data_IF_423268240265
#
_entry.id   IF_423268240265
#
_cell.length_a   1.000
_cell.length_b   1.000
_cell.length_c   1.000
_cell.angle_alpha   90.00
_cell.angle_beta   90.00
_cell.angle_gamma   90.00
#
_symmetry.space_group_name_H-M   'P 1'
#
loop_
_entity.id
_entity.type
_entity.pdbx_description
1 polymer ?
#
# COMPACT_ATOMS: atom_id res chain seq x y z
N UNK A 1 61.35 18.02 15.24
CA UNK A 1 60.80 18.37 13.91
C UNK A 1 60.32 17.08 13.21
N UNK A 2 59.46 16.65 12.50
CA UNK A 2 58.06 17.58 12.59
C UNK A 2 57.27 16.82 12.63
N UNK A 3 55.98 17.36 12.83
CA UNK A 3 54.33 16.97 12.67
C UNK A 3 53.68 16.86 11.52
N UNK A 4 53.75 16.09 11.32
CA UNK A 4 53.37 15.47 9.39
C UNK A 4 51.40 16.10 10.12
N UNK A 5 50.70 16.98 9.96
CA UNK A 5 49.86 17.53 10.03
C UNK A 5 49.05 16.28 9.24
N UNK A 6 47.99 15.54 9.40
CA UNK A 6 47.00 15.51 8.74
C UNK A 6 46.05 15.77 8.37
N UNK A 7 45.71 16.74 7.85
CA UNK A 7 44.35 17.55 7.16
C UNK A 7 42.97 16.93 7.50
N UNK A 8 42.85 16.44 8.50
CA UNK A 8 40.94 16.16 8.81
C UNK A 8 40.64 17.34 7.85
N UNK A 9 40.09 16.62 6.20
CA UNK A 9 39.15 17.25 5.71
C UNK A 9 37.67 16.79 6.17
N UNK A 10 37.63 17.82 7.41
CA UNK A 10 35.66 18.24 7.81
C UNK A 10 35.56 18.55 6.41
N UNK A 11 34.69 17.35 5.90
CA UNK A 11 33.75 17.95 4.81
C UNK A 11 33.04 18.58 5.86
N UNK A 12 32.63 19.95 5.99
CA UNK A 12 31.98 21.02 5.81
C UNK A 12 30.79 20.24 5.80
N UNK A 13 29.74 19.84 6.32
CA UNK A 13 28.54 19.64 5.76
C UNK A 13 28.01 20.70 5.74
N UNK A 14 27.71 21.27 4.18
CA UNK A 14 26.32 22.07 3.95
C UNK A 14 25.64 22.71 4.78
N UNK A 15 25.39 23.99 4.87
CA UNK A 15 24.44 24.44 6.04
C UNK A 15 23.00 23.83 5.89
N UNK A 16 22.17 24.23 6.47
CA UNK A 16 21.27 23.60 6.38
C UNK A 16 20.38 24.07 5.70
N UNK A 17 20.46 23.90 4.31
CA UNK A 17 19.62 25.13 3.38
C UNK A 17 18.27 24.77 3.05
N UNK A 18 17.22 24.31 4.15
CA UNK A 18 15.92 23.91 4.42
C UNK A 18 15.07 24.61 5.60
N UNK A 19 15.83 25.70 6.06
CA UNK A 19 14.86 27.02 6.77
C UNK A 19 14.26 27.34 6.03
N UNK A 20 13.96 27.18 4.59
CA UNK A 20 13.38 27.33 3.21
C UNK A 20 11.65 27.04 4.03
N UNK A 21 11.43 28.64 4.24
CA UNK A 21 9.98 29.36 4.02
C UNK A 21 9.25 27.89 5.16
N UNK A 22 8.58 27.69 6.08
CA UNK A 22 7.83 27.16 6.68
C UNK A 22 6.29 27.99 6.43
N UNK A 23 5.62 27.55 6.05
CA UNK A 23 4.08 28.41 5.78
C UNK A 23 3.60 28.02 7.00
N UNK A 24 3.23 29.22 7.94
CA UNK A 24 2.36 28.89 9.21
C UNK A 24 1.07 28.85 8.44
N UNK A 25 -0.11 28.48 9.80
CA UNK A 25 -1.24 28.25 9.47
C UNK A 25 -1.82 29.99 8.49
N UNK A 26 -1.76 30.55 8.71
CA UNK A 26 -2.80 31.82 8.18
C UNK A 26 -2.52 31.74 6.68
N UNK A 27 -1.34 31.32 6.22
CA UNK A 27 -0.63 31.07 5.22
C UNK A 27 -0.99 29.94 4.75
N UNK A 28 -1.38 28.83 5.02
CA UNK A 28 -1.78 27.50 4.82
C UNK A 28 -3.31 27.94 4.64
N UNK A 29 -4.40 28.34 5.12
CA UNK A 29 -5.48 28.98 5.19
C UNK A 29 -6.07 29.66 3.79
N UNK A 30 -4.91 30.64 3.47
CA UNK A 30 -4.84 31.51 2.55
C UNK A 30 -5.22 30.87 0.96
N UNK A 31 -4.02 29.61 1.28
CA UNK A 31 -3.83 28.50 0.03
C UNK A 31 -5.18 27.83 -0.05
N UNK A 32 -5.74 27.31 0.96
CA UNK A 32 -7.19 26.87 1.02
C UNK A 32 -8.50 27.59 1.07
N UNK A 33 -8.04 28.63 0.92
CA UNK A 33 -9.35 29.80 -0.08
C UNK A 33 -9.05 29.90 -1.29
N UNK A 34 -7.83 30.20 -1.84
CA UNK A 34 -7.78 30.20 -3.06
C UNK A 34 -8.16 29.04 -3.95
N UNK A 35 -7.67 28.17 -3.31
CA UNK A 35 -8.74 26.73 -4.02
C UNK A 35 -10.72 27.15 -4.60
N UNK A 36 -10.97 28.07 -3.90
CA UNK A 36 -12.24 28.66 -4.17
C UNK A 36 -11.74 29.36 -5.16
N UNK A 37 -11.12 29.58 -5.79
CA UNK A 37 -11.02 30.83 -6.70
C UNK A 37 -11.73 30.68 -8.24
N UNK A 38 -12.52 31.96 -8.90
CA UNK A 38 -12.86 31.54 -10.09
C UNK A 38 -11.75 31.19 -11.00
N UNK A 39 -11.10 31.69 -11.21
CA UNK A 39 -9.85 31.39 -11.91
C UNK A 39 -9.12 30.12 -11.85
N UNK A 40 -8.91 29.24 -12.88
CA UNK A 40 -8.14 28.15 -12.87
C UNK A 40 -6.62 28.06 -12.42
N UNK A 41 -6.23 28.99 -13.36
CA UNK A 41 -4.84 29.30 -12.64
C UNK A 41 -4.71 29.32 -11.67
N UNK A 42 -5.06 30.20 -10.67
CA UNK A 42 -5.32 30.22 -9.16
C UNK A 42 -5.23 29.22 -8.12
N UNK A 43 -6.24 28.28 -8.51
CA UNK A 43 -6.51 27.32 -8.06
C UNK A 43 -5.33 26.06 -8.25
N UNK A 44 -4.65 26.18 -9.43
CA UNK A 44 -3.66 25.17 -9.62
C UNK A 44 -2.45 25.56 -8.78
N UNK A 45 -2.14 26.72 -9.15
CA UNK A 45 -1.25 27.54 -8.05
C UNK A 45 -0.90 26.94 -6.48
N UNK A 46 -2.55 27.32 -6.29
CA UNK A 46 -2.15 26.98 -4.67
C UNK A 46 -2.42 25.42 -4.01
N UNK A 47 -3.41 24.52 -4.94
CA UNK A 47 -3.03 23.10 -5.27
C UNK A 47 -2.03 22.54 -5.35
N UNK A 48 -0.70 23.18 -6.11
CA UNK A 48 0.86 23.21 -5.86
C UNK A 48 1.59 23.41 -4.96
N UNK A 49 0.96 24.67 -4.67
CA UNK A 49 1.51 24.94 -3.35
C UNK A 49 1.71 24.37 -2.23
N UNK A 50 0.05 24.15 -1.39
CA UNK A 50 -0.21 22.74 -0.92
C UNK A 50 0.79 21.82 -0.75
N UNK A 51 0.59 21.30 -2.00
CA UNK A 51 1.92 19.76 -2.03
C UNK A 51 3.14 20.13 -1.10
N UNK A 52 3.86 21.01 -1.75
CA UNK A 52 5.27 21.86 -1.55
C UNK A 52 5.42 21.64 0.46
N UNK A 53 4.20 22.22 1.01
CA UNK A 53 3.90 22.71 2.35
C UNK A 53 2.96 21.68 2.93
N UNK A 54 2.76 20.14 2.65
CA UNK A 54 1.95 19.00 3.10
C UNK A 54 2.35 18.99 4.48
N UNK A 55 3.54 19.66 5.20
CA UNK A 55 3.47 18.93 6.44
C UNK A 55 2.70 20.07 7.57
N UNK A 56 3.13 21.92 6.93
CA UNK A 56 2.17 22.57 7.40
C UNK A 56 0.80 22.32 7.30
N UNK A 57 0.05 22.15 6.23
CA UNK A 57 -1.08 21.61 5.83
C UNK A 57 -1.83 20.47 6.75
N UNK A 58 -0.99 19.69 7.35
CA UNK A 58 -1.38 18.01 8.12
C UNK A 58 -1.29 18.83 9.33
N UNK A 59 -0.56 19.73 9.69
CA UNK A 59 -0.66 20.53 11.27
C UNK A 59 -1.61 21.31 10.88
N UNK A 60 -2.21 22.02 10.36
CA UNK A 60 -2.94 22.64 10.19
C UNK A 60 -4.63 21.94 10.84
N UNK A 61 -4.90 21.03 9.70
CA UNK A 61 -5.62 20.11 9.88
C UNK A 61 -6.17 19.10 11.37
N UNK A 62 -4.54 18.78 11.78
CA UNK A 62 -4.94 18.22 13.20
C UNK A 62 -5.69 18.53 14.18
N UNK A 63 -4.67 20.43 14.09
CA UNK A 63 -5.64 21.32 15.13
C UNK A 63 -6.98 21.63 14.66
N UNK A 64 -7.53 21.40 13.98
CA UNK A 64 -9.18 21.72 13.63
C UNK A 64 -9.17 22.98 12.81
N UNK A 65 -8.09 23.60 12.35
CA UNK A 65 -8.43 24.85 11.92
C UNK A 65 -9.12 25.04 10.49
N UNK A 66 -8.60 23.93 9.73
CA UNK A 66 -9.40 23.81 8.76
C UNK A 66 -10.65 22.90 8.48
N UNK A 67 -12.13 23.46 8.67
CA UNK A 67 -13.05 22.99 8.99
C UNK A 67 -13.59 22.13 7.69
N UNK A 68 -13.29 21.35 7.21
CA UNK A 68 -13.75 20.23 6.27
C UNK A 68 -15.14 20.72 5.71
N UNK A 69 -15.97 20.94 6.65
CA UNK A 69 -17.47 21.03 6.02
C UNK A 69 -18.05 21.87 5.69
N UNK A 70 -17.31 22.75 5.94
CA UNK A 70 -17.77 24.31 5.40
C UNK A 70 -16.66 24.42 3.65
N UNK A 71 -15.96 23.60 3.37
CA UNK A 71 -15.62 24.08 2.19
C UNK A 71 -16.14 23.09 0.85
N UNK A 72 -15.78 23.94 -0.56
CA UNK A 72 -17.13 23.54 -1.11
C UNK A 72 -16.25 21.96 -2.21
N UNK A 73 -17.00 21.24 -2.60
CA UNK A 73 -16.91 19.96 -3.40
C UNK A 73 -15.37 19.85 -3.75
N UNK A 74 -15.37 20.54 -4.86
CA UNK A 74 -14.08 21.03 -5.29
C UNK A 74 -13.03 21.65 -4.54
N UNK A 75 -12.85 22.09 -3.29
CA UNK A 75 -11.76 22.88 -2.26
C UNK A 75 -11.23 21.38 -1.76
N UNK A 76 -12.03 20.33 -1.89
CA UNK A 76 -12.33 18.96 -0.64
C UNK A 76 -11.09 18.04 -0.95
N UNK A 77 -12.11 18.15 -2.79
CA UNK A 77 -11.17 17.10 -3.78
C UNK A 77 -9.34 17.53 -3.55
N UNK A 78 -9.48 18.95 -4.90
CA UNK A 78 -8.21 19.39 -4.38
C UNK A 78 -7.27 19.41 -3.22
N UNK A 79 -7.60 19.33 -2.12
CA UNK A 79 -7.06 19.44 -0.73
C UNK A 79 -6.73 18.08 -0.59
N UNK A 80 -7.22 16.99 -0.80
CA UNK A 80 -7.02 15.78 -0.37
C UNK A 80 -6.09 15.05 -1.81
N UNK A 81 -6.40 15.61 -2.92
CA UNK A 81 -5.30 15.38 -4.03
C UNK A 81 -3.64 15.84 -3.56
N UNK A 82 -3.78 17.55 -3.09
CA UNK A 82 -2.43 17.72 -3.07
C UNK A 82 -2.17 16.68 -1.84
N UNK A 83 -2.42 16.30 -0.40
CA UNK A 83 -2.26 15.63 0.64
C UNK A 83 -1.74 14.10 0.07
N UNK A 84 -2.47 13.65 -0.73
CA UNK A 84 -2.26 12.36 -1.51
C UNK A 84 -1.21 12.43 -2.75
N UNK A 85 -0.74 13.32 -3.44
CA UNK A 85 0.58 13.49 -4.40
C UNK A 85 1.42 13.76 -3.08
N UNK A 86 1.33 14.56 -2.14
CA UNK A 86 2.27 14.88 -0.79
C UNK A 86 2.93 13.33 -0.46
N UNK A 87 2.19 12.88 0.27
CA UNK A 87 1.97 11.58 0.57
C UNK A 87 2.93 10.48 -0.11
N UNK A 88 2.70 10.44 -1.38
CA UNK A 88 2.92 9.25 -2.32
C UNK A 88 4.61 9.50 -2.73
N UNK A 89 5.25 11.11 -2.29
CA UNK A 89 6.71 11.62 -2.73
C UNK A 89 7.05 11.87 -0.86
N UNK A 90 6.34 11.71 -0.16
CA UNK A 90 7.25 11.83 1.37
C UNK A 90 8.23 11.00 1.88
N UNK A 91 9.15 11.32 2.02
CA UNK A 91 9.77 9.54 3.04
C UNK A 91 8.62 9.13 3.67
N UNK A 92 8.86 7.89 3.88
CA UNK A 92 8.26 7.04 5.48
C UNK A 92 8.69 6.70 6.58
N UNK A 93 7.89 6.12 7.20
CA UNK A 93 8.39 5.77 8.80
C UNK A 93 8.91 4.30 8.33
N UNK A 94 9.84 3.76 8.63
CA UNK A 94 10.01 2.08 8.57
C UNK A 94 10.63 1.81 10.14
N UNK A 95 9.99 0.58 10.63
CA UNK A 95 10.52 0.36 12.06
C UNK A 95 11.29 -0.25 12.03
N UNK A 96 11.98 -0.98 11.26
CA UNK A 96 13.15 -1.62 11.48
C UNK A 96 13.38 -3.06 12.01
N UNK A 97 11.91 -3.40 11.56
CA UNK A 97 11.68 -5.10 12.05
C UNK A 97 11.88 -5.80 11.08
N UNK A 98 11.77 -7.70 11.43
CA UNK A 98 11.43 -8.24 10.28
C UNK A 98 10.40 -9.70 11.16
N UNK A 99 9.59 -9.70 10.87
CA UNK A 99 8.88 -11.17 10.93
C UNK A 99 9.08 -12.69 10.80
N UNK A 100 8.90 -13.36 11.74
CA UNK A 100 8.99 -14.52 10.93
C UNK A 100 8.20 -14.88 9.94
N UNK A 101 7.76 -14.41 9.55
CA UNK A 101 6.72 -14.97 8.17
C UNK A 101 7.60 -16.11 7.56
N UNK A 102 6.35 -17.76 7.42
CA UNK A 102 6.54 -18.72 6.95
C UNK A 102 7.57 -19.59 7.63
N UNK A 103 7.84 -19.47 8.75
CA UNK A 103 8.57 -20.89 9.44
C UNK A 103 7.10 -20.91 10.17
N UNK A 104 7.38 -22.57 10.60
CA UNK A 104 6.53 -23.34 10.87
C UNK A 104 6.20 -23.12 12.26
N UNK A 105 4.85 -22.89 13.15
CA UNK A 105 5.11 -23.02 14.19
C UNK A 105 5.09 -21.63 14.77
N UNK A 106 5.51 -20.65 14.10
CA UNK A 106 5.38 -19.04 14.31
C UNK A 106 4.43 -18.41 13.96
N UNK A 107 3.80 -17.31 14.63
CA UNK A 107 3.13 -16.23 14.11
C UNK A 107 3.53 -15.76 13.44
N UNK A 108 2.50 -15.51 11.99
CA UNK A 108 3.37 -13.93 11.48
C UNK A 108 3.56 -12.71 11.98
N UNK A 109 3.10 -12.60 13.28
CA UNK A 109 3.46 -11.13 14.30
C UNK A 109 4.91 -11.64 14.77
N UNK A 110 5.30 -12.77 14.87
CA UNK A 110 6.41 -12.66 15.54
C UNK A 110 7.69 -12.12 15.10
N UNK A 111 8.45 -11.15 16.01
CA UNK A 111 9.30 -10.62 15.21
C UNK A 111 10.73 -11.36 15.49
N UNK A 112 10.93 -11.88 14.38
CA UNK A 112 12.60 -12.09 13.98
C UNK A 112 13.97 -11.66 14.52
N UNK A 113 13.83 -10.67 14.10
CA UNK A 113 14.94 -9.69 13.86
C UNK A 113 15.06 -7.79 13.88
N UNK A 114 15.32 -7.53 14.83
CA UNK A 114 15.31 -5.79 14.58
C UNK A 114 16.50 -5.27 13.40
N UNK A 115 16.60 -4.09 12.89
CA UNK A 115 17.55 -3.91 12.18
C UNK A 115 18.43 -2.50 12.74
N UNK A 116 19.50 -3.32 13.05
CA UNK A 116 20.46 -2.09 13.61
C UNK A 116 20.82 -1.16 13.03
N UNK A 117 20.57 -0.16 14.15
CA UNK A 117 20.80 1.39 13.75
C UNK A 117 19.30 1.99 13.74
N UNK A 118 18.28 0.99 14.04
CA UNK A 118 16.82 1.67 14.34
C UNK A 118 16.55 1.64 15.56
N UNK A 119 15.19 2.66 15.68
CA UNK A 119 15.23 3.12 17.29
C UNK A 119 14.44 1.76 17.68
N UNK A 120 13.88 1.09 16.67
CA UNK A 120 13.13 0.07 17.40
C UNK A 120 14.16 -1.26 17.79
N UNK A 121 15.31 -1.17 17.75
CA UNK A 121 16.25 -2.47 18.16
C UNK A 121 16.47 -2.41 19.65
N UNK A 122 16.39 -1.28 20.26
CA UNK A 122 16.63 -0.72 21.81
C UNK A 122 15.21 -1.41 22.61
N UNK A 123 13.89 -1.50 22.13
CA UNK A 123 12.45 -1.39 22.41
C UNK A 123 12.00 -3.31 22.28
N UNK A 124 12.38 -3.63 21.16
CA UNK A 124 11.93 -4.33 20.50
C UNK A 124 13.23 -5.61 20.43
N UNK A 125 11.77 -7.28 20.92
CA UNK A 125 13.77 -7.97 21.22
C UNK A 125 12.98 -9.31 20.09
N UNK A 126 13.61 -9.89 19.97
CA UNK A 126 13.48 -10.94 18.96
C UNK A 126 12.48 -12.09 19.86
N UNK A 127 11.68 -12.46 19.38
CA UNK A 127 10.48 -13.44 19.89
C UNK A 127 9.08 -12.64 20.30
N UNK A 128 9.31 -11.56 20.67
CA UNK A 128 8.40 -10.59 20.58
C UNK A 128 7.02 -10.91 19.78
N UNK A 129 5.63 -10.93 20.18
CA UNK A 129 4.48 -10.89 19.44
C UNK A 129 4.03 -9.85 19.14
N UNK A 130 3.32 -9.33 17.96
CA UNK A 130 2.60 -7.98 18.06
C UNK A 130 1.37 -8.17 18.13
N UNK A 131 0.46 -7.39 18.99
CA UNK A 131 -0.93 -7.66 19.71
C UNK A 131 -1.74 -6.49 19.13
N UNK A 132 -1.41 -5.25 18.77
CA UNK A 132 -1.82 -4.10 18.33
C UNK A 132 -1.15 -3.68 18.41
N UNK A 133 -1.61 -2.43 17.27
CA UNK A 133 -0.89 -0.88 16.58
C UNK A 133 -1.31 -0.01 16.43
N UNK A 134 -1.03 1.01 16.76
CA UNK A 134 -1.69 2.52 16.69
C UNK A 134 -3.28 2.44 17.17
N UNK A 135 -3.88 2.00 18.27
CA UNK A 135 -4.84 1.13 18.89
C UNK A 135 -5.82 0.54 18.25
N UNK A 136 -5.43 -0.37 17.05
CA UNK A 136 -5.93 -1.15 16.19
C UNK A 136 -5.26 -2.48 16.80
N UNK A 137 -6.25 -3.71 17.53
CA UNK A 137 -5.95 -4.88 17.51
C UNK A 137 -5.56 -5.83 16.38
N UNK A 138 -4.75 -6.58 16.84
CA UNK A 138 -4.56 -7.46 15.59
C UNK A 138 -4.03 -9.13 16.38
N UNK A 139 -4.87 -9.78 15.01
CA UNK A 139 -4.77 -11.46 15.60
C UNK A 139 -3.56 -11.70 14.69
N UNK A 140 -2.70 -11.88 15.80
CA UNK A 140 -0.98 -12.85 15.60
C UNK A 140 -1.13 -14.36 15.00
N UNK A 141 -2.64 -15.06 14.51
CA UNK A 141 -2.41 -15.76 13.88
C UNK A 141 -3.47 -15.72 12.35
N UNK A 142 -3.50 -14.33 12.15
CA UNK A 142 -4.05 -13.93 11.02
C UNK A 142 -2.79 -13.54 10.16
N UNK A 143 -3.12 -14.11 8.59
CA UNK A 143 -1.40 -13.87 7.99
C UNK A 143 -1.76 -12.19 7.53
N UNK A 144 -3.21 -11.48 7.04
CA UNK A 144 -3.74 -10.56 6.89
C UNK A 144 -3.28 -9.44 8.00
N UNK A 145 -2.74 -9.55 9.49
CA UNK A 145 -2.49 -8.67 10.21
C UNK A 145 -1.21 -8.40 10.50
N UNK A 146 -0.03 -9.33 9.63
CA UNK A 146 0.79 -8.36 9.00
C UNK A 146 1.06 -7.39 7.99
N UNK A 147 0.20 -7.48 7.03
CA UNK A 147 -0.24 -5.98 6.17
C UNK A 147 -0.86 -4.81 7.09
N UNK A 148 -1.53 -4.90 7.68
CA UNK A 148 -2.17 -3.98 8.51
C UNK A 148 -1.16 -3.46 8.91
N UNK A 149 0.12 -4.05 9.99
CA UNK A 149 1.10 -4.06 10.70
C UNK A 149 2.00 -2.53 9.55
N UNK A 150 1.75 -3.52 8.56
CA UNK A 150 3.07 -2.35 7.78
C UNK A 150 2.25 -1.03 7.29
N UNK A 151 0.84 -1.25 7.17
CA UNK A 151 0.10 -0.16 6.47
C UNK A 151 0.24 1.34 7.39
N UNK A 152 0.35 0.86 8.80
CA UNK A 152 0.01 1.65 10.17
C UNK A 152 1.51 2.61 10.00
N UNK A 153 2.33 1.49 9.76
CA UNK A 153 4.09 2.22 9.96
C UNK A 153 3.96 3.26 8.83
N UNK A 154 3.57 2.73 7.80
CA UNK A 154 3.59 3.51 6.50
C UNK A 154 2.84 4.60 6.26
N UNK A 155 1.87 4.64 7.13
CA UNK A 155 1.26 5.90 7.25
C UNK A 155 1.73 7.18 7.93
N UNK A 156 3.02 6.77 8.48
CA UNK A 156 3.19 7.62 9.24
C UNK A 156 4.84 8.09 8.78
N UNK A 157 4.91 9.68 9.81
CA UNK A 157 6.31 9.76 8.98
C UNK A 157 7.68 9.77 9.64
N UNK A 158 8.84 9.77 8.95
CA UNK A 158 10.09 8.99 9.91
C UNK A 158 10.77 9.96 11.00
N UNK A 159 10.91 9.60 12.31
CA UNK A 159 10.42 10.51 13.40
C UNK A 159 9.48 10.01 14.36
N UNK A 160 8.22 10.31 13.99
CA UNK A 160 6.89 10.29 14.60
C UNK A 160 6.93 7.98 15.53
N UNK A 161 6.33 8.45 16.46
CA UNK A 161 6.22 7.39 17.23
C UNK A 161 4.85 7.17 17.12
N UNK A 162 4.93 5.54 17.48
CA UNK A 162 3.61 5.12 17.00
C UNK A 162 3.29 4.03 18.21
N UNK A 163 2.23 4.17 18.84
CA UNK A 163 1.96 2.75 20.49
C UNK A 163 1.85 1.70 19.52
N UNK A 164 2.64 0.62 20.41
CA UNK A 164 2.66 -0.74 19.71
C UNK A 164 2.15 -1.92 21.55
N UNK A 165 1.64 -2.26 20.91
CA UNK A 165 0.95 -3.58 21.79
C UNK A 165 1.73 -4.96 21.30
N UNK A 166 2.41 -5.45 22.30
CA UNK A 166 3.09 -6.96 22.08
C UNK A 166 3.31 -7.76 23.29
N UNK A 167 3.57 -8.90 22.96
CA UNK A 167 3.15 -10.02 24.05
C UNK A 167 4.98 -10.59 24.09
N UNK A 168 5.50 -10.37 25.11
CA UNK A 168 6.98 -10.68 25.83
C UNK A 168 6.79 -11.76 27.12
N UNK A 169 6.87 -12.91 26.85
CA UNK A 169 7.21 -14.30 27.56
C UNK A 169 5.55 -14.44 28.29
N UNK A 170 4.70 -13.96 27.41
CA UNK A 170 3.68 -14.50 28.20
C UNK A 170 3.01 -12.80 28.68
N UNK A 171 3.25 -11.84 28.63
CA UNK A 171 2.96 -10.71 28.89
C UNK A 171 2.87 -9.70 27.82
N UNK A 172 1.59 -8.92 27.75
CA UNK A 172 1.58 -7.70 27.37
C UNK A 172 2.32 -6.50 27.35
N UNK A 173 2.66 -5.89 26.74
CA UNK A 173 3.66 -4.98 27.11
C UNK A 173 3.01 -3.70 25.79
N UNK A 174 2.68 -2.28 26.78
CA UNK A 174 2.86 -1.06 25.41
C UNK A 174 3.39 -0.60 25.20
N UNK A 175 4.02 -0.09 24.25
CA UNK A 175 5.14 0.36 24.14
C UNK A 175 4.95 1.52 22.99
N UNK A 176 6.06 2.77 23.12
CA UNK A 176 6.05 3.90 22.36
C UNK A 176 7.17 3.96 21.00
N UNK A 177 6.56 3.25 20.21
CA UNK A 177 8.32 3.13 19.19
C UNK A 177 8.57 4.06 18.30
N UNK A 178 9.81 4.79 18.54
CA UNK A 178 10.19 5.85 17.43
C UNK A 178 10.25 4.94 16.08
N UNK A 179 9.61 5.38 14.69
CA UNK A 179 9.86 5.08 13.97
C UNK A 179 11.05 5.86 12.95
N UNK A 180 12.25 4.83 12.10
CA UNK A 180 13.39 5.52 11.52
C UNK A 180 12.83 5.90 10.22
N UNK A 181 13.74 6.15 8.95
CA UNK A 181 13.48 6.09 8.20
C UNK A 181 13.61 4.69 7.18
N UNK A 182 12.34 4.88 6.67
CA UNK A 182 11.96 3.39 5.62
C UNK A 182 13.06 3.08 4.38
N UNK A 183 14.01 4.23 3.99
CA UNK A 183 14.63 4.11 2.88
C UNK A 183 16.07 3.74 3.45
N UNK A 184 15.95 3.35 4.69
CA UNK A 184 17.55 3.16 5.20
C UNK A 184 16.95 1.69 6.19
N UNK A 185 16.46 1.04 5.54
CA UNK A 185 16.04 -0.61 5.54
C UNK A 185 16.79 -1.37 4.87
N UNK A 186 17.78 -2.29 5.55
CA UNK A 186 18.91 -3.13 4.99
C UNK A 186 18.51 -3.44 3.12
N UNK A 187 17.71 -3.83 3.15
CA UNK A 187 16.76 -4.30 1.77
C UNK A 187 15.84 -3.14 1.32
N UNK A 188 16.61 -1.94 1.16
CA UNK A 188 15.66 -1.13 0.16
C UNK A 188 14.99 -1.53 -0.66
N UNK A 189 14.65 -2.49 -1.77
CA UNK A 189 14.55 -2.87 -2.98
C UNK A 189 13.15 -3.10 -3.07
N UNK A 190 12.37 -1.91 -2.92
CA UNK A 190 10.99 -1.79 -3.49
C UNK A 190 10.64 -0.47 -2.54
N UNK A 191 10.41 0.01 -3.88
CA UNK A 191 8.59 1.22 -2.97
C UNK A 191 8.26 0.21 -2.71
N UNK A 192 6.80 0.81 -1.61
CA UNK A 192 5.66 -0.10 -1.04
C UNK A 192 5.06 -0.44 -2.62
N UNK A 193 4.67 -1.98 -2.72
CA UNK A 193 3.64 -2.20 -3.53
C UNK A 193 2.49 -1.14 -3.04
N UNK A 194 1.69 -0.84 -4.38
CA UNK A 194 0.74 0.33 -4.92
C UNK A 194 -0.65 0.02 -3.45
N UNK A 195 -0.69 -1.05 -3.53
CA UNK A 195 -2.10 -1.23 -2.61
C UNK A 195 -1.27 -1.18 -1.06
N UNK A 196 -0.26 -1.32 -0.57
CA UNK A 196 -0.10 -0.92 0.53
C UNK A 196 0.01 0.43 0.81
N UNK A 197 0.37 1.50 -0.41
CA UNK A 197 0.52 2.74 0.03
C UNK A 197 -0.99 3.46 0.02
N UNK A 198 -1.93 2.78 -1.15
CA UNK A 198 -3.24 3.20 -0.78
C UNK A 198 -4.21 3.04 0.49
N UNK A 199 -3.58 2.04 0.96
CA UNK A 199 -3.83 1.28 2.62
C UNK A 199 -3.12 2.19 3.47
N UNK A 200 -1.95 2.52 3.50
CA UNK A 200 -1.36 3.18 4.65
C UNK A 200 -2.04 5.35 3.93
N UNK A 201 -1.88 5.53 2.78
CA UNK A 201 -2.88 7.14 2.51
C UNK A 201 -3.77 6.74 3.33
N UNK A 202 -4.74 5.97 3.26
CA UNK A 202 -6.17 5.83 3.70
C UNK A 202 -6.41 5.97 5.31
N UNK A 203 -5.45 4.92 5.88
CA UNK A 203 -4.80 5.18 7.71
C UNK A 203 -4.63 7.04 7.76
N UNK A 204 -3.71 7.70 7.46
CA UNK A 204 -2.99 8.94 7.19
C UNK A 204 -4.20 9.67 7.16
N UNK A 205 -5.24 10.06 6.18
CA UNK A 205 -6.39 10.09 5.80
C UNK A 205 -7.27 10.19 6.70
N UNK A 206 -7.68 9.08 7.53
CA UNK A 206 -8.88 8.99 8.67
C UNK A 206 -8.04 9.96 10.06
N UNK A 207 -6.64 9.52 9.95
CA UNK A 207 -6.61 10.40 11.28
C UNK A 207 -6.10 11.55 11.15
N UNK A 208 -6.34 12.17 9.84
CA UNK A 208 -6.14 13.80 9.47
C UNK A 208 -7.98 14.07 9.39
N UNK A 209 -8.84 13.68 9.82
CA UNK A 209 -10.32 13.82 9.44
C UNK A 209 -10.96 13.89 8.58
N UNK A 210 -9.97 13.31 7.36
CA UNK A 210 -10.19 13.68 5.70
C UNK A 210 -11.39 12.60 5.47
N UNK A 211 -11.76 11.52 5.56
CA UNK A 211 -12.60 10.58 5.90
C UNK A 211 -13.63 10.76 6.62
N UNK A 212 -14.50 11.02 6.14
CA UNK A 212 -15.96 10.82 6.68
C UNK A 212 -16.63 9.38 6.88
N UNK A 213 -16.68 8.99 8.03
CA UNK A 213 -17.18 7.78 8.55
C UNK A 213 -18.02 7.43 8.15
N UNK A 214 -19.50 8.85 7.98
CA UNK A 214 -21.07 8.36 7.19
C UNK A 214 -20.98 8.61 5.73
N UNK A 215 -19.36 7.89 5.09
CA UNK A 215 -20.08 7.24 4.06
C UNK A 215 -21.38 6.68 4.04
N UNK A 216 -21.92 7.38 2.78
CA UNK A 216 -23.49 7.19 2.22
C UNK A 216 -23.20 5.49 1.72
N UNK A 217 -23.81 4.79 2.47
CA UNK A 217 -23.96 3.26 2.69
C UNK A 217 -25.46 3.55 1.23
N UNK A 218 -25.44 3.31 0.06
CA UNK A 218 -26.52 3.71 -0.74
C UNK A 218 -27.26 3.14 0.03
N UNK A 219 -28.85 3.37 0.63
CA UNK A 219 -29.68 2.29 0.67
C UNK A 219 -30.49 1.75 -0.37
N UNK A 220 -29.49 0.35 -0.55
CA UNK A 220 -29.87 -0.25 -1.81
C UNK A 220 -31.33 -0.56 -1.30
N UNK A 221 -32.15 0.53 -2.68
CA UNK A 221 -33.84 0.82 -2.33
C UNK A 221 -34.29 -0.99 -2.10
N UNK A 222 -34.67 -1.00 -1.07
CA UNK A 222 -34.61 -2.80 -0.28
C UNK A 222 -36.41 -2.78 -1.21
N UNK A 223 -36.97 -2.07 -1.99
CA UNK A 223 -38.95 -1.55 -2.06
C UNK A 223 -38.98 -1.64 -3.60
N UNK A 224 -38.06 -2.72 -4.36
CA UNK A 224 -38.78 -3.03 -5.61
C UNK A 224 -39.03 -4.50 -5.88
N UNK A 225 -39.90 -4.86 -6.03
CA UNK A 225 -40.31 -6.54 -6.46
C UNK A 225 -39.30 -7.40 -6.47
N UNK A 226 -39.37 -8.63 -6.18
CA UNK A 226 -39.24 -10.07 -6.52
C UNK A 226 -39.59 -10.09 -7.69
N UNK A 227 -38.54 -10.14 -8.88
CA UNK A 227 -38.26 -10.77 -10.23
C UNK A 227 -37.47 -10.04 -11.06
N UNK A 228 -36.36 -9.99 -10.41
CA UNK A 228 -35.22 -9.74 -11.76
C UNK A 228 -33.86 -10.28 -10.80
N UNK A 229 -33.74 -11.15 -11.00
CA UNK A 229 -32.33 -12.07 -11.44
C UNK A 229 -31.54 -11.22 -12.69
N UNK A 230 -30.34 -10.32 -12.52
CA UNK A 230 -29.25 -10.27 -12.82
C UNK A 230 -28.56 -8.81 -12.77
N UNK A 231 -27.20 -9.00 -11.99
CA UNK A 231 -25.84 -8.60 -12.41
C UNK A 231 -25.92 -7.01 -11.99
N UNK A 232 -26.06 -6.86 -10.67
CA UNK A 232 -25.54 -5.32 -10.47
C UNK A 232 -24.65 -5.14 -9.71
N UNK A 233 -24.02 -5.74 -9.19
CA UNK A 233 -22.42 -5.54 -8.43
C UNK A 233 -21.43 -4.88 -9.03
N UNK A 234 -20.71 -5.59 -10.28
CA UNK A 234 -19.60 -4.91 -10.68
C UNK A 234 -19.32 -3.91 -11.37
N UNK A 235 -20.30 -3.31 -11.77
CA UNK A 235 -20.44 -2.36 -12.33
C UNK A 235 -19.77 -0.67 -11.71
N UNK A 236 -20.11 -0.97 -10.22
CA UNK A 236 -19.60 0.80 -9.75
C UNK A 236 -18.45 0.41 -9.61
N UNK A 237 -17.33 -0.34 -9.48
CA UNK A 237 -15.95 -0.31 -9.27
C UNK A 237 -15.53 -0.33 -10.90
N UNK A 238 -16.06 -0.70 -12.24
CA UNK A 238 -15.42 -0.36 -13.10
C UNK A 238 -15.99 1.71 -13.37
N UNK A 239 -16.37 1.95 -13.09
CA UNK A 239 -16.90 3.48 -13.31
C UNK A 239 -15.50 4.37 -12.86
N UNK A 240 -14.76 3.99 -11.84
CA UNK A 240 -13.76 4.16 -11.49
C UNK A 240 -12.44 4.42 -11.68
N UNK A 241 -12.41 3.46 -13.20
CA UNK A 241 -11.24 2.84 -13.69
C UNK A 241 -10.95 4.07 -14.79
N UNK A 242 -11.88 4.46 -15.45
CA UNK A 242 -12.39 4.64 -17.28
C UNK A 242 -11.92 6.30 -16.91
N UNK A 243 -11.08 7.50 -16.51
CA UNK A 243 -10.60 8.62 -16.86
C UNK A 243 -9.51 9.01 -16.55
N UNK A 244 -8.95 8.17 -17.52
CA UNK A 244 -7.52 8.79 -17.72
C UNK A 244 -6.83 7.89 -18.92
N UNK A 245 -6.92 8.79 -20.61
CA UNK A 245 -7.17 8.54 -21.33
C UNK A 245 -7.12 9.11 -22.63
N UNK A 246 -6.73 10.75 -22.73
CA UNK A 246 -6.60 11.05 -23.73
C UNK A 246 -5.74 12.38 -22.98
N UNK A 247 -4.32 13.15 -23.70
CA UNK A 247 -3.14 13.52 -24.41
C UNK A 247 -2.29 12.75 -24.92
N UNK A 248 -2.34 13.14 -26.54
CA UNK A 248 -1.55 13.26 -27.94
C UNK A 248 -0.53 12.28 -27.91
N UNK A 249 -0.66 11.50 -29.41
CA UNK A 249 0.25 11.41 -30.49
C UNK A 249 1.24 11.61 -30.74
N UNK A 250 2.33 11.18 -30.03
CA UNK A 250 3.77 12.27 -31.09
C UNK A 250 4.06 10.56 -31.99
N UNK A 251 4.57 10.98 -33.14
CA UNK A 251 4.72 10.15 -34.10
C UNK A 251 6.37 10.35 -33.91
N UNK A 252 7.05 8.94 -34.23
CA UNK A 252 8.30 8.70 -34.31
C UNK A 252 8.82 9.41 -35.41
N UNK A 253 9.62 10.46 -35.34
CA UNK A 253 10.96 11.13 -36.39
C UNK A 253 11.77 9.41 -36.60
N UNK A 254 11.68 8.93 -38.09
CA UNK A 254 13.18 8.66 -38.15
C UNK A 254 13.78 9.60 -39.02
N UNK A 255 15.12 9.96 -38.39
CA UNK A 255 16.22 10.09 -39.64
C UNK A 255 17.16 9.32 -39.38
N UNK A 256 17.55 8.93 -40.24
CA UNK A 256 19.08 7.92 -40.44
C UNK A 256 19.99 8.84 -41.28
N UNK A 257 20.70 9.17 -40.72
CA UNK A 257 22.02 10.18 -40.95
C UNK A 257 23.16 9.83 -40.02
N UNK A 258 23.57 8.98 -39.51
CA UNK A 258 25.58 8.79 -39.41
C UNK A 258 25.74 7.51 -39.87
N UNK A 259 26.20 7.30 -40.43
CA UNK A 259 27.33 5.92 -40.72
C UNK A 259 28.74 6.77 -40.61
N UNK A 260 29.36 6.00 -39.65
CA UNK A 260 30.97 5.75 -39.37
C UNK A 260 31.00 4.17 -39.36
N UNK A 261 32.22 3.81 -40.01
CA UNK A 261 32.67 2.45 -40.55
C UNK A 261 33.66 2.28 -39.43
N UNK A 262 33.25 1.10 -39.11
CA UNK A 262 34.21 0.58 -38.51
C UNK A 262 34.53 -1.41 -38.61
N UNK A 263 35.28 -1.54 -39.55
CA UNK A 263 35.43 -2.88 -40.33
C UNK A 263 36.27 -3.59 -39.39
N UNK A 264 36.08 -4.22 -38.66
CA UNK A 264 37.15 -5.42 -38.28
C UNK A 264 36.82 -6.86 -37.25
N UNK A 265 36.01 -7.51 -37.77
CA UNK A 265 36.50 -9.05 -37.41
C UNK A 265 35.23 -9.52 -36.38
N UNK A 266 34.81 -10.76 -36.91
CA UNK A 266 33.90 -11.61 -35.96
C UNK A 266 32.33 -11.57 -35.54
N UNK A 267 31.60 -10.97 -36.26
CA UNK A 267 30.63 -10.59 -35.53
C UNK A 267 29.08 -11.78 -35.80
N UNK A 268 29.69 -12.48 -36.70
CA UNK A 268 28.44 -13.72 -37.37
C UNK A 268 28.41 -14.43 -36.15
N UNK A 269 29.09 -15.28 -35.08
CA UNK A 269 29.06 -15.97 -34.47
C UNK A 269 28.33 -15.22 -33.03
N UNK A 270 28.40 -14.15 -32.96
CA UNK A 270 28.03 -13.26 -31.52
C UNK A 270 26.12 -13.01 -32.11
N UNK A 271 26.06 -12.64 -33.54
CA UNK A 271 24.55 -12.54 -33.93
C UNK A 271 23.87 -13.55 -33.75
N UNK A 272 24.51 -15.02 -34.07
CA UNK A 272 23.53 -16.08 -33.56
C UNK A 272 23.19 -16.10 -31.98
N UNK A 273 24.51 -16.24 -30.99
CA UNK A 273 24.33 -16.11 -30.05
C UNK A 273 23.45 -15.55 -29.37
N UNK A 274 23.19 -14.32 -29.58
CA UNK A 274 22.31 -12.78 -28.88
C UNK A 274 20.68 -13.54 -29.72
N UNK A 275 20.26 -14.25 -30.91
CA UNK A 275 19.24 -14.23 -30.53
C UNK A 275 18.83 -15.53 -30.50
N UNK A 276 19.52 -16.35 -30.03
CA UNK A 276 19.22 -17.71 -28.95
C UNK A 276 18.65 -17.22 -27.87
N UNK A 277 19.49 -16.70 -26.88
CA UNK A 277 18.96 -16.18 -26.00
C UNK A 277 18.06 -14.78 -25.50
N UNK A 278 17.41 -13.99 -26.66
CA UNK A 278 16.18 -13.99 -26.73
C UNK A 278 15.04 -14.49 -26.90
N UNK A 279 15.05 -15.51 -27.62
CA UNK A 279 13.95 -16.75 -27.97
C UNK A 279 13.90 -17.01 -26.64
N UNK A 280 14.79 -17.41 -25.93
CA UNK A 280 15.06 -18.15 -24.76
C UNK A 280 14.34 -17.47 -23.45
N UNK A 281 14.37 -16.38 -23.63
CA UNK A 281 14.65 -15.31 -22.30
C UNK A 281 12.80 -14.75 -22.57
N UNK A 282 12.03 -14.78 -23.72
CA UNK A 282 10.97 -14.38 -24.37
C UNK A 282 10.22 -15.77 -24.11
N UNK A 283 10.77 -17.00 -24.24
CA UNK A 283 9.30 -18.37 -23.60
C UNK A 283 9.47 -18.30 -22.30
N UNK A 284 10.85 -17.98 -21.16
CA UNK A 284 10.66 -18.15 -19.85
C UNK A 284 9.55 -16.98 -19.13
N UNK A 285 9.83 -15.76 -19.98
CA UNK A 285 9.01 -15.04 -19.42
C UNK A 285 7.77 -15.12 -19.36
N UNK A 286 6.90 -15.65 -20.58
CA UNK A 286 6.04 -16.11 -20.94
C UNK A 286 5.20 -16.97 -19.89
N UNK A 287 6.28 -18.36 -19.83
CA UNK A 287 5.27 -19.12 -18.41
C UNK A 287 5.53 -18.70 -17.13
N UNK A 288 6.68 -17.85 -16.70
CA UNK A 288 6.36 -17.03 -15.57
C UNK A 288 5.08 -16.14 -15.58
N UNK A 289 5.08 -15.53 -16.54
CA UNK A 289 3.57 -14.38 -16.98
C UNK A 289 2.28 -15.26 -16.89
N UNK A 290 2.22 -16.29 -17.29
CA UNK A 290 0.97 -17.62 -17.39
C UNK A 290 0.64 -17.91 -15.56
N UNK A 291 2.16 -18.53 -15.16
CA UNK A 291 1.89 -18.90 -13.82
C UNK A 291 1.62 -17.96 -12.95
N UNK A 292 2.03 -16.71 -13.10
CA UNK A 292 1.71 -15.45 -12.46
C UNK A 292 -0.06 -15.25 -12.54
N UNK A 293 -0.35 -15.52 -13.64
CA UNK A 293 -2.20 -15.39 -14.00
C UNK A 293 -2.86 -16.54 -13.18
N UNK A 294 -2.30 -17.78 -13.54
CA UNK A 294 -3.08 -18.69 -12.94
C UNK A 294 -3.23 -19.16 -12.04
N UNK A 295 -2.15 -18.11 -10.92
CA UNK A 295 -1.91 -18.10 -9.55
C UNK A 295 -3.04 -17.03 -9.02
N UNK A 296 -3.14 -16.07 -9.52
CA UNK A 296 -4.16 -14.80 -9.49
C UNK A 296 -5.48 -15.53 -9.53
N UNK A 297 -5.58 -16.25 -10.88
CA UNK A 297 -7.04 -16.69 -11.00
C UNK A 297 -7.44 -17.54 -10.18
N UNK A 298 -6.52 -18.72 -9.08
CA UNK A 298 -7.12 -19.94 -8.36
C UNK A 298 -6.98 -19.11 -6.50
N UNK A 299 -6.17 -17.84 -6.54
CA UNK A 299 -6.61 -16.91 -5.52
C UNK A 299 -7.91 -16.65 -5.67
N UNK A 300 -8.36 -15.58 -6.77
CA UNK A 300 -9.75 -15.09 -6.96
C UNK A 300 -10.53 -16.21 -6.32
N UNK A 301 -10.40 -17.27 -7.18
CA UNK A 301 -11.55 -18.73 -7.16
C UNK A 301 -11.40 -18.65 -5.04
N UNK A 302 -10.12 -19.25 -4.31
CA UNK A 302 -10.51 -19.52 -3.22
C UNK A 302 -11.17 -18.39 -2.35
N UNK A 303 -11.12 -16.74 -2.65
CA UNK A 303 -11.50 -16.13 -1.97
C UNK A 303 -13.22 -16.25 -2.35
N UNK A 304 -13.50 -15.95 -3.32
CA UNK A 304 -15.13 -16.37 -3.82
C UNK A 304 -15.73 -17.74 -2.69
N UNK A 305 -15.12 -18.53 -2.25
CA UNK A 305 -15.17 -20.19 -1.99
C UNK A 305 -15.40 -20.15 -0.92
N UNK A 306 -14.54 -18.77 0.03
CA UNK A 306 -14.56 -18.77 1.17
C UNK A 306 -15.87 -17.76 1.76
N UNK A 307 -15.77 -16.81 1.07
CA UNK A 307 -17.97 -16.28 0.81
C UNK A 307 -18.30 -16.81 0.56
N UNK A 308 -18.92 -17.83 -0.04
CA UNK A 308 -19.56 -18.62 -0.12
C UNK A 308 -19.62 -19.50 1.14
N UNK A 309 -18.78 -20.22 1.71
CA UNK A 309 -18.60 -20.76 2.48
C UNK A 309 -19.46 -19.88 3.73
N UNK A 310 -18.67 -19.21 3.91
CA UNK A 310 -19.57 -17.90 5.07
C UNK A 310 -21.29 -17.98 5.34
N UNK A 311 -21.60 -17.61 3.94
CA UNK A 311 -22.89 -17.53 3.54
C UNK A 311 -23.50 -18.11 3.46
N UNK A 312 -23.55 -19.69 3.62
CA UNK A 312 -23.68 -21.22 3.52
C UNK A 312 -23.97 -21.19 4.91
N UNK A 313 -22.81 -20.97 6.15
CA UNK A 313 -22.39 -21.51 6.82
C UNK A 313 -24.05 -20.39 8.03
N UNK A 314 -23.90 -18.85 7.66
CA UNK A 314 -25.08 -18.15 8.20
C UNK A 314 -26.56 -18.60 7.97
N UNK A 315 -26.37 -19.78 6.62
CA UNK A 315 -28.01 -19.96 6.57
C UNK A 315 -28.15 -21.33 7.03
N UNK A 316 -27.07 -22.17 7.17
CA UNK A 316 -27.32 -23.57 8.46
C UNK A 316 -27.53 -23.16 9.82
N UNK A 317 -27.62 -21.73 10.68
CA UNK A 317 -27.21 -21.63 11.70
C UNK A 317 -28.45 -21.02 12.41
N UNK A 318 -28.92 -20.01 10.95
CA UNK A 318 -30.25 -19.14 11.23
C UNK A 318 -31.48 -19.79 11.78
N UNK A 319 -32.10 -19.89 12.89
CA UNK A 319 -33.46 -20.68 13.49
C UNK A 319 -34.22 -20.28 12.67
N UNK A 320 -34.28 -19.08 12.21
CA UNK A 320 -35.44 -18.88 11.36
C UNK A 320 -35.90 -19.40 10.18
N UNK A 321 -34.85 -19.92 9.12
CA UNK A 321 -34.74 -20.43 8.06
C UNK A 321 -35.09 -21.90 7.91
N UNK A 322 -36.40 -22.59 7.26
CA UNK A 322 -36.93 -23.23 6.64
C UNK A 322 -35.96 -24.51 7.03
N UNK A 323 -35.89 -25.72 7.86
CA UNK A 323 -35.26 -26.94 8.02
C UNK A 323 -35.09 -27.66 6.99
N UNK A 324 -35.67 -27.23 5.63
CA UNK A 324 -35.18 -27.80 4.33
C UNK A 324 -34.08 -27.06 3.57
N UNK A 325 -34.01 -25.67 3.88
CA UNK A 325 -33.01 -24.79 3.48
C UNK A 325 -31.59 -24.85 4.49
N UNK A 326 -31.99 -25.00 5.69
CA UNK A 326 -30.54 -25.06 6.56
C UNK A 326 -30.15 -26.35 6.49
N UNK A 327 -30.91 -28.02 6.02
CA UNK A 327 -30.21 -28.97 5.58
C UNK A 327 -29.22 -28.50 4.27
N UNK A 328 -29.50 -28.25 3.22
CA UNK A 328 -29.14 -27.99 1.60
C UNK A 328 -28.10 -27.08 1.90
N UNK A 329 -28.24 -25.72 2.83
CA UNK A 329 -26.86 -25.72 3.24
C UNK A 329 -26.12 -25.79 3.94
N UNK A 330 -25.93 -26.97 4.89
CA UNK A 330 -25.03 -28.06 5.13
C UNK A 330 -24.42 -28.87 3.94
N UNK A 331 -24.94 -29.29 3.22
CA UNK A 331 -24.97 -30.37 2.00
C UNK A 331 -23.89 -29.36 1.54
N UNK A 332 -24.73 -28.01 1.37
CA UNK A 332 -22.84 -27.50 0.55
C UNK A 332 -22.07 -26.90 1.32
N UNK A 333 -22.19 -26.77 2.20
CA UNK A 333 -21.01 -26.58 2.88
C UNK A 333 -19.39 -27.67 2.76
N UNK A 334 -19.96 -28.80 2.67
CA UNK A 334 -19.01 -29.87 2.38
C UNK A 334 -19.16 -30.17 1.13
N UNK A 335 -19.27 -29.55 0.00
CA UNK A 335 -18.92 -29.60 -1.59
C UNK A 335 -17.62 -28.78 -1.32
N UNK A 336 -18.48 -27.36 -0.74
CA UNK A 336 -17.37 -25.95 -0.84
C UNK A 336 -16.37 -26.44 0.07
N UNK A 337 -16.26 -26.97 1.15
CA UNK A 337 -14.65 -27.00 1.76
C UNK A 337 -13.83 -28.43 1.11
N UNK A 338 -14.68 -28.86 0.39
CA UNK A 338 -13.81 -29.99 -0.49
C UNK A 338 -13.57 -29.56 -1.65
N UNK A 339 -13.60 -28.40 -2.44
CA UNK A 339 -13.46 -27.59 -3.53
C UNK A 339 -12.23 -26.44 -2.57
N UNK A 340 -12.12 -25.77 -1.73
CA UNK A 340 -11.48 -25.26 -0.89
C UNK A 340 -10.01 -25.86 -1.25
N UNK A 341 -10.12 -27.05 -0.34
CA UNK A 341 -8.78 -27.75 -0.16
C UNK A 341 -8.38 -28.39 -1.43
N UNK A 342 -9.34 -28.65 -2.69
CA UNK A 342 -8.32 -28.61 -4.09
C UNK A 342 -7.53 -27.50 -4.52
N UNK A 343 -8.90 -26.81 -4.40
CA UNK A 343 -7.78 -25.22 -4.88
C UNK A 343 -6.37 -24.85 -4.04
N UNK A 344 -6.17 -25.26 -2.64
CA UNK A 344 -5.45 -25.32 -1.76
C UNK A 344 -4.29 -26.19 -2.27
N UNK A 345 -4.29 -26.83 -2.75
CA UNK A 345 -3.59 -28.15 -3.31
C UNK A 345 -2.87 -27.79 -4.21
N UNK A 346 -3.88 -27.25 -5.32
CA UNK A 346 -3.01 -26.76 -6.41
C UNK A 346 -2.51 -25.38 -6.59
N UNK A 347 -2.70 -24.07 -5.81
CA UNK A 347 -1.75 -23.21 -5.19
C UNK A 347 -0.82 -23.82 -4.45
N UNK A 348 -0.66 -24.99 -3.66
CA UNK A 348 0.72 -25.58 -2.91
C UNK A 348 1.49 -26.45 -4.61
N UNK A 349 1.06 -26.80 -5.28
CA UNK A 349 1.99 -27.54 -6.39
C UNK A 349 2.33 -26.29 -7.37
N UNK A 350 2.20 -25.31 -7.57
CA UNK A 350 2.42 -24.37 -8.20
C UNK A 350 3.52 -23.73 -7.46
N UNK A 351 3.40 -23.17 -6.25
CA UNK A 351 4.34 -22.98 -5.30
C UNK A 351 5.70 -23.70 -5.14
N UNK A 352 5.84 -24.75 -5.09
CA UNK A 352 6.25 -26.14 -5.02
C UNK A 352 7.28 -26.32 -6.03
N UNK A 353 7.05 -25.64 -7.15
CA UNK A 353 7.63 -26.26 -8.52
C UNK A 353 9.04 -24.88 -8.10
N UNK A 354 10.39 -25.66 -8.50
CA UNK A 354 11.56 -25.16 -8.21
C UNK A 354 11.86 -23.93 -9.36
#
# INVERSE_FOLDING_TARGET
MGPAAQAQLQLAEPPPQREQQRLDAREVLALVEQLRSDDFAVREAASEALVQHAEALERTLQRGQINLRTLTPEQKIRLMEALERAFARAPRGGMGIQFAGGQPGLSPLTIQRTVPGFPAAQLLLPGDVILGIDGVRVDPMDPESSAIVRHHILSHNPGETIPLVVQRRGRELQLEVPLGRFDRLANPQTTPPLEDLHSAWRIRAARLGLVEEDAIVPQTLSEAGEDASLGAGDQFIALLRSRSGVVAGGAPLTDPANSWAVMGGSSRALQIATQTNAAFNGQRQRLNQQEAQLRAELFRKLQLLRLTEAQHRKLATNPNMPEEARKAARDSLEAIRSEILRVQKQLAEINGRP
#
